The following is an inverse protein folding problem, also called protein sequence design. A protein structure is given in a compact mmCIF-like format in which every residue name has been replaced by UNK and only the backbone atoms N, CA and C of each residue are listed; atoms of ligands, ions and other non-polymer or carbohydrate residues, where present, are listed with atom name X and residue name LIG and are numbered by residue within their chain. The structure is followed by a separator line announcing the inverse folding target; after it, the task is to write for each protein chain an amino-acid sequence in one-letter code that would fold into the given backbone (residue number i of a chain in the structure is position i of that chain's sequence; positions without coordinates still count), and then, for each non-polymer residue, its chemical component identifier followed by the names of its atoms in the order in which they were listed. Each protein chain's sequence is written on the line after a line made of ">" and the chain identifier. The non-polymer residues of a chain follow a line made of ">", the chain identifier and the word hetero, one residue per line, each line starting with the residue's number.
data_IF_644572058922
#
_entry.id   IF_644572058922
#
_cell.length_a   1.000
_cell.length_b   1.000
_cell.length_c   1.000
_cell.angle_alpha   90.00
_cell.angle_beta   90.00
_cell.angle_gamma   90.00
#
_symmetry.space_group_name_H-M   'P 1'
#
loop_
_entity.id
_entity.type
_entity.pdbx_description
1 polymer ?
#
# COMPACT_ATOMS: atom_id res chain seq x y z
N UNK A 1 -10.73 7.09 -21.43
CA UNK A 1 -10.85 6.42 -21.18
C UNK A 1 -11.98 5.41 -21.44
N UNK A 2 -12.36 4.31 -22.19
CA UNK A 2 -14.10 3.39 -22.49
C UNK A 2 -13.61 2.84 -20.93
N UNK A 3 -14.97 2.28 -21.30
CA UNK A 3 -15.23 1.21 -20.44
C UNK A 3 -14.22 -0.32 -20.58
N UNK A 4 -14.36 -0.55 -21.74
CA UNK A 4 -13.49 -1.70 -22.09
C UNK A 4 -11.80 -1.21 -21.50
N UNK A 5 -11.38 -0.52 -21.82
CA UNK A 5 -9.98 0.30 -21.51
C UNK A 5 -9.79 -0.40 -19.63
N UNK A 6 -11.16 0.22 -19.07
CA UNK A 6 -11.04 0.42 -17.49
C UNK A 6 -10.96 -0.91 -16.81
N UNK A 7 -11.72 -1.57 -17.98
CA UNK A 7 -11.91 -3.28 -17.33
C UNK A 7 -10.48 -3.86 -17.56
N UNK A 8 -9.72 -3.72 -19.41
CA UNK A 8 -8.71 -4.23 -19.39
C UNK A 8 -7.68 -4.15 -17.76
N UNK A 9 -7.91 -2.69 -17.76
CA UNK A 9 -6.53 -2.17 -16.32
C UNK A 9 -6.96 -3.09 -14.73
N UNK A 10 -8.43 -2.81 -15.22
CA UNK A 10 -8.29 -3.81 -13.77
C UNK A 10 -7.62 -5.02 -13.18
N UNK A 11 -7.94 -6.11 -14.85
CA UNK A 11 -7.63 -7.26 -14.87
C UNK A 11 -6.28 -7.56 -14.79
N UNK A 12 -5.90 -6.47 -15.37
CA UNK A 12 -3.89 -6.46 -15.78
C UNK A 12 -3.60 -6.26 -14.13
N UNK A 13 -4.23 -4.89 -13.23
CA UNK A 13 -3.87 -4.83 -11.83
C UNK A 13 -4.11 -6.14 -10.90
N UNK A 14 -5.34 -7.04 -10.99
CA UNK A 14 -6.04 -8.11 -10.26
C UNK A 14 -4.64 -9.38 -10.50
N UNK A 15 -4.34 -9.30 -12.12
CA UNK A 15 -3.60 -10.59 -12.32
C UNK A 15 -1.99 -10.28 -11.61
N UNK A 16 -1.45 -9.40 -11.65
CA UNK A 16 -0.11 -8.55 -10.80
C UNK A 16 -0.40 -8.00 -9.26
N UNK A 17 -1.61 -8.31 -8.91
CA UNK A 17 -1.87 -8.47 -7.54
C UNK A 17 -1.41 -9.96 -7.05
N UNK A 18 -2.12 -10.84 -7.82
CA UNK A 18 -2.02 -12.30 -7.59
C UNK A 18 -0.61 -12.72 -7.30
N UNK A 19 0.34 -12.49 -8.70
CA UNK A 19 2.03 -12.78 -8.93
C UNK A 19 2.29 -12.74 -7.76
N UNK A 20 2.38 -11.18 -7.06
CA UNK A 20 2.93 -10.68 -6.28
C UNK A 20 2.52 -11.10 -4.63
N UNK A 21 1.68 -11.77 -4.75
CA UNK A 21 1.14 -12.44 -3.48
C UNK A 21 1.39 -13.87 -3.59
N UNK A 22 2.02 -14.42 -4.56
CA UNK A 22 2.54 -15.94 -5.11
C UNK A 22 4.18 -16.17 -5.10
N UNK A 23 4.20 -14.76 -5.41
CA UNK A 23 6.03 -14.64 -5.29
C UNK A 23 6.46 -13.82 -3.80
N UNK A 24 5.76 -13.87 -3.00
CA UNK A 24 6.00 -13.02 -1.85
C UNK A 24 7.30 -14.16 -1.05
N UNK A 25 8.29 -13.40 -0.50
CA UNK A 25 9.43 -14.12 0.52
C UNK A 25 8.96 -13.69 2.01
N UNK A 26 8.52 -14.24 2.77
CA UNK A 26 8.33 -14.61 3.92
C UNK A 26 9.66 -14.12 4.89
N UNK A 27 9.23 -13.30 5.45
CA UNK A 27 11.09 -12.93 6.84
C UNK A 27 11.44 -12.22 5.99
N UNK A 28 11.46 -11.40 4.69
CA UNK A 28 12.30 -10.57 3.69
C UNK A 28 11.47 -8.85 3.86
N UNK A 29 12.42 -7.95 3.35
CA UNK A 29 11.40 -6.66 3.54
C UNK A 29 10.82 -6.75 2.15
N UNK A 30 10.46 -7.68 1.45
CA UNK A 30 9.08 -8.07 0.35
C UNK A 30 7.91 -8.09 1.36
N UNK A 31 7.71 -8.93 2.05
CA UNK A 31 7.04 -9.45 2.77
C UNK A 31 6.21 -8.63 3.30
N UNK A 32 4.50 -8.93 2.24
CA UNK A 32 3.23 -8.27 2.61
C UNK A 32 3.25 -6.67 1.83
N UNK A 33 4.46 -6.53 0.60
CA UNK A 33 4.67 -5.81 -0.44
C UNK A 33 3.84 -6.10 -1.55
N UNK A 34 2.28 -6.11 -0.95
CA UNK A 34 1.57 -6.31 -2.34
C UNK A 34 -0.12 -5.43 -2.22
N UNK A 35 -0.51 -4.85 -3.49
CA UNK A 35 -1.89 -4.06 -3.13
C UNK A 35 -2.97 -5.25 -2.33
N UNK A 36 -3.44 -4.21 -1.33
CA UNK A 36 -4.92 -5.04 -0.76
C UNK A 36 -6.07 -4.69 -1.01
N UNK A 37 -5.11 -2.81 -1.25
CA UNK A 37 -6.62 -2.08 -1.48
C UNK A 37 -6.24 -0.51 -2.21
N UNK A 38 -6.39 -0.11 -3.09
CA UNK A 38 -6.04 0.83 -4.21
C UNK A 38 -7.26 1.90 -3.77
N UNK A 39 -7.51 3.31 -3.92
CA UNK A 39 -8.09 4.36 -3.77
C UNK A 39 -7.42 5.49 -3.99
N UNK A 40 -8.62 6.49 -3.70
CA UNK A 40 -8.12 8.04 -3.77
C UNK A 40 -7.77 8.58 -2.49
N UNK A 41 -6.62 9.21 -2.53
CA UNK A 41 -6.08 9.73 -1.25
C UNK A 41 -6.12 11.43 -1.20
N UNK A 42 -6.89 11.72 -0.04
CA UNK A 42 -7.23 12.85 0.23
C UNK A 42 -7.08 13.43 1.76
N UNK A 43 -6.03 12.47 1.77
CA UNK A 43 -5.26 12.19 3.46
C UNK A 43 -4.05 12.27 3.48
N UNK A 44 -3.46 11.76 2.42
CA UNK A 44 -2.08 11.90 2.07
C UNK A 44 -1.48 13.14 1.30
N UNK A 45 -0.86 14.19 2.11
CA UNK A 45 -0.56 15.28 1.01
C UNK A 45 0.49 15.33 0.24
N UNK A 46 0.22 15.67 -1.00
CA UNK A 46 1.07 15.72 -2.45
C UNK A 46 0.98 13.95 -3.06
N UNK A 47 -0.09 13.44 -2.53
CA UNK A 47 -0.25 11.85 -3.52
C UNK A 47 -1.03 11.88 -4.39
N UNK A 48 -1.47 11.61 -5.31
CA UNK A 48 -2.53 11.05 -6.50
C UNK A 48 -3.10 10.06 -6.17
N UNK A 49 -2.73 8.89 -5.29
CA UNK A 49 -3.34 7.22 -5.20
C UNK A 49 -2.84 7.05 -3.69
N UNK A 50 -3.71 6.06 -2.96
CA UNK A 50 -3.04 5.43 -2.42
C UNK A 50 -3.40 3.95 -2.01
N UNK A 51 -2.15 3.54 -1.72
CA UNK A 51 -2.54 1.94 -1.45
C UNK A 51 -1.90 0.98 -0.71
N UNK A 52 -2.72 0.64 -0.24
CA UNK A 52 -2.60 -0.23 1.21
C UNK A 52 -1.92 -1.62 1.27
N UNK A 53 -0.94 -1.59 2.30
CA UNK A 53 0.19 -2.77 2.22
C UNK A 53 0.37 -3.04 3.67
N UNK A 54 0.73 -4.47 3.75
CA UNK A 54 0.78 -4.43 5.14
C UNK A 54 2.60 -5.40 5.39
N UNK A 55 3.29 -4.85 4.79
CA UNK A 55 4.91 -5.35 5.31
C UNK A 55 4.65 -5.67 7.22
N UNK A 56 5.65 -6.34 8.06
CA UNK A 56 5.76 -6.57 8.92
C UNK A 56 6.47 -5.12 9.60
N UNK A 57 7.23 -4.87 8.48
CA UNK A 57 8.28 -3.27 9.14
C UNK A 57 7.92 -2.63 8.17
N UNK A 58 7.29 -1.22 7.97
CA UNK A 58 6.95 -0.41 6.65
C UNK A 58 8.55 0.29 6.73
N UNK A 59 8.44 1.12 7.52
CA UNK A 59 10.19 1.40 7.83
C UNK A 59 11.34 0.87 6.83
N UNK A 60 12.14 -0.38 6.95
CA UNK A 60 12.37 -1.40 6.27
C UNK A 60 12.16 -0.95 4.58
N UNK A 61 10.99 -0.72 4.56
CA UNK A 61 10.36 -1.04 2.75
C UNK A 61 10.55 0.20 2.63
N UNK A 62 10.27 1.46 3.18
CA UNK A 62 10.45 2.80 2.92
C UNK A 62 11.69 2.88 2.60
N UNK A 63 12.51 2.59 3.53
CA UNK A 63 14.23 2.73 3.05
C UNK A 63 14.71 2.13 1.83
N UNK A 64 14.31 1.04 1.66
CA UNK A 64 14.47 0.43 -0.10
C UNK A 64 14.29 1.48 -0.87
N UNK A 65 13.45 2.61 -0.88
CA UNK A 65 13.32 3.82 -2.40
C UNK A 65 13.91 4.65 -1.29
N UNK A 66 14.08 4.51 -0.63
CA UNK A 66 14.73 6.32 0.42
C UNK A 66 13.55 7.40 0.72
N UNK A 67 12.27 6.58 0.92
CA UNK A 67 11.34 7.52 1.37
C UNK A 67 11.41 7.40 3.09
N UNK A 68 10.58 8.45 3.19
CA UNK A 68 10.42 8.60 4.83
C UNK A 68 8.82 8.32 5.35
N UNK A 69 9.32 7.44 6.45
CA UNK A 69 8.06 6.84 6.73
C UNK A 69 6.96 7.97 7.42
N UNK A 70 5.77 8.69 7.32
CA UNK A 70 4.69 9.67 8.28
C UNK A 70 4.03 8.71 9.17
N UNK A 71 3.39 9.15 10.16
CA UNK A 71 2.09 8.43 10.96
C UNK A 71 0.87 9.30 11.09
N UNK A 72 0.21 8.73 11.05
CA UNK A 72 -1.06 10.25 11.67
C UNK A 72 -1.56 9.24 12.26
N UNK A 73 -3.05 8.87 12.88
CA UNK A 73 -3.76 8.71 14.15
C UNK A 73 -3.49 6.93 13.77
N UNK A 74 -3.88 6.44 12.99
CA UNK A 74 -4.34 5.46 12.15
C UNK A 74 -3.44 4.43 11.38
N UNK A 75 -2.50 5.62 10.80
CA UNK A 75 -1.60 4.53 9.60
C UNK A 75 -0.41 4.93 10.06
N UNK A 76 0.42 4.19 9.10
CA UNK A 76 2.18 4.46 9.01
C UNK A 76 2.30 4.63 7.22
N UNK A 77 2.56 5.16 6.67
CA UNK A 77 2.69 5.90 5.28
C UNK A 77 3.88 6.60 5.16
N UNK A 78 4.24 6.08 3.73
CA UNK A 78 5.08 6.90 2.81
C UNK A 78 4.83 6.73 1.11
N UNK A 79 5.32 7.84 0.73
CA UNK A 79 5.10 8.50 -0.64
C UNK A 79 6.10 8.48 -1.61
N UNK A 80 6.13 7.97 -2.63
CA UNK A 80 6.68 7.07 -3.57
C UNK A 80 6.16 7.53 -4.65
N UNK A 81 6.64 8.08 -5.82
CA UNK A 81 6.47 7.72 -7.46
C UNK A 81 4.53 8.93 -7.29
N UNK A 82 4.69 9.80 -5.72
CA UNK A 82 3.33 10.33 -5.87
C UNK A 82 2.03 9.35 -5.50
N UNK A 83 2.56 8.27 -4.95
CA UNK A 83 1.70 7.08 -4.11
C UNK A 83 1.43 7.10 -3.00
N UNK A 84 0.88 7.12 -1.69
CA UNK A 84 0.74 7.16 -0.60
C UNK A 84 0.88 5.72 -0.56
N UNK A 85 1.66 4.75 0.26
CA UNK A 85 2.09 3.27 0.30
C UNK A 85 1.81 3.09 1.56
N UNK A 86 0.14 3.05 2.60
CA UNK A 86 0.27 2.53 3.56
C UNK A 86 -0.24 1.51 4.31
N UNK A 87 -0.08 1.75 5.74
CA UNK A 87 -0.37 0.33 6.39
C UNK A 87 -1.20 1.05 7.73
N UNK A 88 -2.12 -0.13 8.09
CA UNK A 88 -2.68 0.34 9.12
C UNK A 88 -2.09 -0.05 10.72
N UNK A 89 -1.89 0.91 11.75
CA UNK A 89 -1.22 0.19 12.96
C UNK A 89 -1.86 -0.42 13.90
N UNK A 90 -1.46 -1.92 13.71
CA UNK A 90 -2.47 -3.21 14.27
C UNK A 90 -3.06 -2.87 15.73
N UNK A 91 -2.13 -2.15 16.53
CA UNK A 91 -3.36 -1.71 17.42
C UNK A 91 -4.18 -1.11 17.72
N UNK A 92 -4.33 -0.01 16.89
CA UNK A 92 -5.28 1.26 16.61
C UNK A 92 -6.44 1.04 15.78
N UNK A 93 -6.34 -0.29 15.31
CA UNK A 93 -7.42 -0.50 14.86
C UNK A 93 -8.22 -1.65 15.63
N UNK A 94 -8.10 -1.95 16.45
CA UNK A 94 -8.77 -2.57 18.02
C UNK A 94 -9.11 -1.51 18.74
N UNK A 95 -8.39 -0.79 18.63
CA UNK A 95 -9.17 -0.05 20.19
C UNK A 95 -10.26 1.13 19.52
N UNK A 96 -10.01 1.64 17.83
CA UNK A 96 -11.10 2.00 16.76
C UNK A 96 -12.88 0.65 17.22
N UNK A 97 -12.21 -0.03 17.18
CA UNK A 97 -13.66 -1.09 16.81
C UNK A 97 -13.91 -1.47 18.47
N UNK A 98 -13.36 -1.74 19.33
CA UNK A 98 -13.53 -2.55 20.30
C UNK A 98 -13.72 -1.02 21.49
#
# INVERSE_FOLDING_TARGET
>A
MTVKERLDAMADMALMEQKMKETQEYGTVTEGVYPMMIGDVWTFDGAISGVQIFPPDIHAVAKEVGAEVLENEIESYFIYKNIAFFKYMGGDFNALHG
#
